data_IF_650587698487
#
_entry.id   IF_650587698487
#
_cell.length_a   1.000
_cell.length_b   1.000
_cell.length_c   1.000
_cell.angle_alpha   90.00
_cell.angle_beta   90.00
_cell.angle_gamma   90.00
#
_symmetry.space_group_name_H-M   'P 1'
#
loop_
_entity.id
_entity.type
_entity.pdbx_description
1 polymer ?
#
# COMPACT_ATOMS: atom_id res chain seq x y z
N UNK A 1 -1.51 14.79 -4.41
CA UNK A 1 -1.27 14.92 -6.10
C UNK A 1 -2.07 14.30 -7.12
N UNK A 2 -1.56 13.03 -6.84
CA UNK A 2 -2.74 12.47 -7.86
C UNK A 2 -4.40 12.66 -7.94
N UNK A 3 -4.74 12.85 -7.41
CA UNK A 3 -6.19 13.16 -7.31
C UNK A 3 -5.95 14.88 -8.23
N UNK A 4 -5.37 15.94 -7.87
CA UNK A 4 -5.05 16.75 -8.62
C UNK A 4 -5.07 16.88 -10.31
N UNK A 5 -4.18 15.65 -10.67
CA UNK A 5 -3.39 15.25 -11.62
C UNK A 5 -4.59 14.66 -12.53
N UNK A 6 -5.66 13.86 -11.57
CA UNK A 6 -6.90 13.02 -12.35
C UNK A 6 -7.68 14.73 -12.60
N UNK A 7 -8.09 15.22 -12.31
CA UNK A 7 -8.79 16.66 -12.62
C UNK A 7 -8.26 17.32 -13.52
N UNK A 8 -7.55 17.18 -13.97
CA UNK A 8 -6.59 17.92 -15.09
C UNK A 8 -7.08 17.34 -16.63
N UNK A 9 -7.72 16.35 -16.85
CA UNK A 9 -7.99 15.56 -17.71
C UNK A 9 -6.86 14.39 -18.20
N UNK A 10 -6.17 14.50 -17.14
CA UNK A 10 -4.84 13.53 -17.53
C UNK A 10 -5.85 12.00 -17.41
N UNK A 11 -5.00 11.00 -18.02
CA UNK A 11 -5.18 9.39 -18.23
C UNK A 11 -3.96 9.01 -17.03
N UNK A 12 -4.32 8.87 -15.88
CA UNK A 12 -3.60 8.07 -15.35
C UNK A 12 -3.60 6.34 -15.52
N UNK A 13 -2.41 6.09 -15.35
CA UNK A 13 -2.57 4.38 -15.46
C UNK A 13 -1.37 4.18 -14.02
N UNK A 14 -1.35 2.64 -13.50
CA UNK A 14 -1.51 1.92 -12.45
C UNK A 14 -0.80 0.66 -13.13
N UNK A 15 0.39 0.53 -12.69
CA UNK A 15 0.55 -1.18 -12.86
C UNK A 15 1.57 -1.63 -11.99
N UNK A 16 0.84 -2.54 -11.43
CA UNK A 16 1.83 -3.68 -10.48
C UNK A 16 1.86 -5.10 -10.86
N UNK A 17 2.60 -5.93 -10.42
CA UNK A 17 2.31 -7.27 -10.12
C UNK A 17 2.28 -8.01 -9.56
N UNK A 18 1.95 -7.17 -7.96
CA UNK A 18 0.72 -7.91 -6.87
C UNK A 18 0.02 -6.31 -6.23
N UNK A 19 -0.72 -6.15 -5.69
CA UNK A 19 -1.66 -4.87 -5.19
C UNK A 19 -1.67 -5.66 -4.36
N UNK A 20 -1.43 -4.58 -2.69
CA UNK A 20 -1.75 -4.82 -1.69
C UNK A 20 -3.11 -3.58 -1.43
N UNK A 21 -3.23 -3.08 0.00
CA UNK A 21 -3.94 -2.26 0.26
C UNK A 21 -3.54 -0.80 -0.02
N UNK A 22 -2.53 -0.36 -0.21
CA UNK A 22 -1.93 0.91 -0.74
C UNK A 22 -1.59 1.10 -2.06
N UNK A 23 -1.26 0.00 -2.81
CA UNK A 23 -1.68 0.03 -4.14
C UNK A 23 -3.13 0.05 -4.77
N UNK A 24 -3.97 -0.39 -4.12
CA UNK A 24 -5.16 -0.23 -4.27
C UNK A 24 -6.21 1.26 -3.51
N UNK A 25 -5.41 2.35 -2.52
CA UNK A 25 -5.48 3.14 -2.54
C UNK A 25 -4.68 4.32 -3.93
N UNK A 26 -3.61 3.86 -4.11
CA UNK A 26 -3.13 5.12 -4.80
C UNK A 26 -3.75 4.81 -6.22
N UNK A 27 -4.07 3.42 -6.87
CA UNK A 27 -4.77 3.11 -8.20
C UNK A 27 -5.90 3.51 -8.00
N UNK A 28 -6.44 3.77 -7.19
CA UNK A 28 -8.42 4.63 -7.31
C UNK A 28 -8.44 5.48 -7.85
N UNK A 29 -6.84 6.58 -7.65
CA UNK A 29 -7.26 7.60 -8.36
C UNK A 29 -6.98 7.84 -9.51
N UNK A 30 -6.51 6.32 -10.80
CA UNK A 30 -6.12 6.31 -11.86
C UNK A 30 -7.14 5.73 -12.56
N UNK A 31 -7.51 6.08 -13.62
CA UNK A 31 -8.04 5.97 -15.29
C UNK A 31 -7.61 3.88 -15.44
N UNK A 32 -6.69 4.26 -15.41
CA UNK A 32 -6.36 2.53 -15.98
C UNK A 32 -5.83 1.27 -14.68
N UNK A 33 -6.23 1.00 -14.31
CA UNK A 33 -5.48 0.22 -13.12
C UNK A 33 -5.00 -1.23 -13.40
N UNK A 34 -3.75 -1.54 -13.89
CA UNK A 34 -3.38 -2.81 -14.58
C UNK A 34 -2.49 -3.64 -13.89
N UNK A 35 -3.41 -5.04 -13.81
CA UNK A 35 -2.43 -5.69 -12.56
C UNK A 35 -1.54 -6.74 -14.00
N UNK A 36 -0.46 -7.23 -13.08
CA UNK A 36 0.70 -8.70 -14.46
C UNK A 36 -0.72 -9.46 -14.41
N UNK A 37 -0.92 -10.38 -15.57
CA UNK A 37 -1.94 -11.74 -15.66
C UNK A 37 -1.29 -12.83 -14.61
N UNK A 38 -0.53 -13.20 -14.39
CA UNK A 38 0.54 -13.96 -13.30
C UNK A 38 0.35 -13.25 -11.80
N UNK A 39 -0.01 -11.91 -11.63
CA UNK A 39 -0.03 -11.36 -10.08
C UNK A 39 -1.21 -11.59 -9.59
N UNK A 40 -1.20 -11.07 -8.49
CA UNK A 40 -1.84 -11.65 -7.57
C UNK A 40 -2.20 -10.35 -6.72
N UNK A 41 -3.58 -9.94 -6.19
CA UNK A 41 -4.04 -9.33 -5.78
C UNK A 41 -4.47 -9.20 -3.55
N UNK A 42 -3.45 -9.04 -3.04
CA UNK A 42 -3.65 -9.54 -1.77
C UNK A 42 -3.81 -8.58 -0.86
N UNK A 43 -5.49 -8.51 -0.21
CA UNK A 43 -5.38 -7.46 0.68
C UNK A 43 -5.43 -8.24 2.05
N UNK A 44 -4.22 -7.95 2.69
CA UNK A 44 -4.07 -8.31 3.53
C UNK A 44 -4.30 -7.18 4.81
N UNK A 45 -4.78 -7.45 5.87
CA UNK A 45 -5.27 -6.07 6.70
C UNK A 45 -3.94 -5.72 7.58
N UNK A 46 -3.69 -5.02 8.41
CA UNK A 46 -2.99 -4.28 9.21
C UNK A 46 -2.50 -5.18 10.46
N UNK A 47 -1.43 -5.67 9.93
CA UNK A 47 -0.79 -5.75 11.52
C UNK A 47 0.47 -5.76 12.40
N UNK A 48 0.38 -5.58 13.70
CA UNK A 48 1.72 -5.36 14.29
C UNK A 48 2.19 -5.98 15.25
N UNK A 49 3.72 -6.17 14.76
CA UNK A 49 4.88 -7.07 15.78
C UNK A 49 5.90 -6.35 16.53
N UNK A 50 5.65 -6.79 17.62
CA UNK A 50 6.51 -6.25 18.41
C UNK A 50 7.91 -7.41 19.03
N UNK A 51 8.68 -7.39 18.82
CA UNK A 51 9.93 -8.18 19.79
C UNK A 51 9.86 -7.96 21.05
N UNK A 52 9.63 -8.74 21.76
CA UNK A 52 10.21 -9.17 23.36
C UNK A 52 11.70 -9.34 24.01
N UNK A 53 12.03 -8.71 24.67
CA UNK A 53 13.73 -9.24 24.96
C UNK A 53 13.42 -9.94 26.34
N UNK A 54 12.75 -9.25 27.01
CA UNK A 54 13.06 -9.46 28.53
C UNK A 54 13.44 -11.11 29.19
N UNK A 55 12.78 -12.12 27.98
CA UNK A 55 13.27 -13.54 28.38
C UNK A 55 14.93 -14.13 28.17
N UNK A 56 15.52 -12.77 27.48
CA UNK A 56 16.57 -13.15 26.55
C UNK A 56 17.48 -12.26 27.58
N UNK A 57 17.02 -11.28 28.31
CA UNK A 57 18.06 -10.35 29.30
C UNK A 57 17.93 -11.60 30.77
N UNK A 58 16.70 -12.23 31.25
CA UNK A 58 16.85 -12.79 32.52
C UNK A 58 17.98 -13.90 32.04
N UNK A 59 17.83 -14.56 30.83
CA UNK A 59 18.93 -15.80 30.69
C UNK A 59 20.33 -15.14 30.85
N UNK A 60 20.58 -13.81 30.33
CA UNK A 60 22.11 -13.46 30.62
C UNK A 60 22.11 -12.69 31.98
N UNK A 61 21.19 -12.54 32.77
CA UNK A 61 21.13 -12.17 34.32
C UNK A 61 21.57 -10.73 33.87
N UNK A 62 20.95 -9.83 33.10
CA UNK A 62 20.81 -8.49 32.58
C UNK A 62 19.06 -7.61 33.58
N UNK A 63 19.01 -7.32 34.11
CA UNK A 63 18.02 -6.66 34.58
C UNK A 63 17.46 -5.44 34.04
N UNK A 64 16.67 -4.97 34.38
CA UNK A 64 16.50 -3.54 33.20
C UNK A 64 15.35 -2.66 33.87
N UNK A 65 15.81 -1.64 35.06
CA UNK A 65 15.08 -0.66 35.24
C UNK A 65 14.49 0.26 34.64
N UNK A 66 12.42 0.15 34.72
CA UNK A 66 11.92 1.45 33.68
C UNK A 66 11.33 2.06 34.80
N UNK A 67 12.12 3.54 34.31
CA UNK A 67 11.11 4.58 35.29
C UNK A 67 9.65 5.68 34.06
N UNK A 68 8.51 4.96 34.57
CA UNK A 68 7.57 5.32 33.74
C UNK A 68 6.42 6.19 34.06
N UNK A 69 6.06 7.51 33.84
CA UNK A 69 4.52 7.92 34.33
C UNK A 69 3.79 8.04 33.16
N UNK A 70 2.63 6.85 33.46
CA UNK A 70 1.49 6.49 33.37
C UNK A 70 1.19 5.11 32.57
N UNK A 71 0.32 4.96 32.11
CA UNK A 71 0.09 3.12 31.46
C UNK A 71 0.07 2.79 30.53
N UNK A 72 -0.06 3.74 29.48
CA UNK A 72 -0.16 4.01 27.92
C UNK A 72 1.64 4.36 27.32
N UNK A 73 2.35 4.36 28.56
CA UNK A 73 3.90 4.72 27.87
C UNK A 73 4.41 3.32 27.47
N UNK A 74 4.07 2.75 26.74
CA UNK A 74 4.51 1.12 26.28
C UNK A 74 6.03 1.07 25.82
N UNK A 75 6.78 2.46 25.12
CA UNK A 75 8.73 2.23 24.62
C UNK A 75 9.34 1.29 25.25
N UNK A 76 9.60 0.86 26.50
CA UNK A 76 9.94 0.21 27.27
C UNK A 76 9.57 -1.35 27.70
N UNK A 77 8.27 -1.56 27.05
CA UNK A 77 7.91 -2.78 27.09
C UNK A 77 8.66 -4.29 26.71
N UNK A 78 8.99 -3.84 25.49
CA UNK A 78 9.98 -4.52 25.06
C UNK A 78 11.20 -5.63 25.94
N UNK A 79 11.52 -4.92 26.62
CA UNK A 79 12.56 -5.18 27.82
C UNK A 79 12.17 -5.69 29.12
N UNK A 80 10.35 -5.17 29.14
CA UNK A 80 9.90 -5.57 30.62
C UNK A 80 9.16 -6.44 30.50
N UNK A 81 8.64 -6.90 29.64
CA UNK A 81 7.17 -7.65 29.52
C UNK A 81 8.37 -9.05 28.53
N UNK A 82 7.22 -10.12 28.81
CA UNK A 82 7.13 -10.60 27.38
C UNK A 82 6.04 -10.87 26.50
N UNK A 83 5.40 -10.54 26.52
CA UNK A 83 3.84 -9.91 25.60
C UNK A 83 3.68 -8.62 25.85
N UNK A 84 2.54 -8.24 24.95
CA UNK A 84 2.03 -7.26 25.20
C UNK A 84 1.21 -7.15 26.61
N UNK A 85 0.95 -5.75 27.45
CA UNK A 85 0.32 -5.50 28.36
C UNK A 85 -0.96 -5.37 27.77
N UNK A 86 -2.14 -4.99 28.59
CA UNK A 86 -3.18 -4.42 28.75
C UNK A 86 -3.32 -2.66 27.76
N UNK A 87 -2.37 -2.29 28.44
CA UNK A 87 -2.55 -0.73 27.79
C UNK A 87 -1.75 -0.77 26.46
N UNK A 88 -0.63 -1.28 26.25
CA UNK A 88 -0.20 -1.57 24.79
C UNK A 88 -1.23 -2.25 24.07
N UNK A 89 -1.62 -3.31 24.25
CA UNK A 89 -2.93 -4.19 23.28
C UNK A 89 -3.27 -2.78 22.86
N UNK A 90 -4.44 -2.42 24.15
CA UNK A 90 -5.35 -1.58 23.65
C UNK A 90 -5.01 -0.28 22.64
N UNK A 91 -3.96 0.07 23.25
CA UNK A 91 -3.24 1.03 22.00
C UNK A 91 -3.04 0.97 20.81
N UNK A 92 -2.55 0.17 20.57
CA UNK A 92 -1.95 -0.64 18.84
C UNK A 92 -3.15 -1.51 18.61
N UNK A 93 -3.91 -2.12 18.73
CA UNK A 93 -5.51 -2.12 18.23
C UNK A 93 -6.35 -0.67 18.16
N UNK A 94 -6.65 0.21 18.96
CA UNK A 94 -6.94 1.20 18.62
C UNK A 94 -6.57 2.14 17.34
N UNK A 95 -5.05 1.76 17.28
CA UNK A 95 -4.16 2.96 15.83
C UNK A 95 -4.58 1.86 15.03
N UNK A 96 -4.61 0.61 14.67
CA UNK A 96 -5.03 -0.13 13.52
C UNK A 96 -6.17 0.02 13.39
N UNK A 97 -7.32 0.35 13.95
CA UNK A 97 -8.70 0.25 13.74
C UNK A 97 -8.80 1.95 13.11
N UNK A 98 -8.26 2.67 13.74
CA UNK A 98 -8.06 3.82 13.17
C UNK A 98 -7.70 3.89 11.82
N UNK A 99 -6.36 3.56 11.66
CA UNK A 99 -5.91 2.95 10.43
C UNK A 99 -6.40 2.75 9.35
N UNK A 100 -7.17 1.46 9.04
CA UNK A 100 -8.28 0.26 8.67
C UNK A 100 -9.30 1.44 7.82
N UNK A 101 -10.16 2.18 9.19
CA UNK A 101 -11.22 3.02 8.96
C UNK A 101 -10.99 3.72 8.05
N UNK A 102 -9.51 4.60 8.20
CA UNK A 102 -9.32 5.99 7.10
C UNK A 102 -8.95 5.78 6.13
N UNK A 103 -7.87 4.12 5.55
CA UNK A 103 -7.74 3.61 4.68
C UNK A 103 -9.17 3.33 3.65
N UNK A 104 -10.24 2.63 4.40
CA UNK A 104 -11.22 2.35 3.64
C UNK A 104 -11.99 3.18 3.60
N UNK A 105 -12.23 4.37 4.44
CA UNK A 105 -13.15 5.57 3.89
C UNK A 105 -12.41 6.19 2.97
N UNK A 106 -11.11 6.45 2.71
CA UNK A 106 -10.33 6.80 1.34
C UNK A 106 -10.31 6.51 0.18
N UNK A 107 -10.44 4.75 0.07
CA UNK A 107 -10.85 3.93 -0.85
C UNK A 107 -12.14 4.35 -1.29
N UNK A 108 -13.20 4.12 -0.75
CA UNK A 108 -14.06 4.12 -0.51
C UNK A 108 -14.93 5.73 -1.62
N UNK A 109 -14.17 7.02 -1.54
CA UNK A 109 -14.31 8.15 -2.04
C UNK A 109 -13.31 8.34 -2.97
N UNK A 110 -12.85 7.19 -3.63
CA UNK A 110 -11.66 7.57 -5.04
C UNK A 110 -12.04 6.34 -5.84
N UNK A 111 -12.94 4.99 -5.62
CA UNK A 111 -13.26 4.03 -6.29
C UNK A 111 -14.83 3.48 -6.12
N UNK A 112 -15.14 3.09 -6.87
CA UNK A 112 -16.66 2.83 -6.90
C UNK A 112 -16.96 0.91 -6.13
N UNK A 113 -15.91 0.89 -5.45
CA UNK A 113 -16.27 -0.40 -4.61
C UNK A 113 -16.84 -0.34 -3.66
N UNK A 114 -17.78 -1.65 -3.87
CA UNK A 114 -18.32 -1.71 -2.29
C UNK A 114 -18.25 -2.03 -1.18
N UNK A 115 -18.38 -1.43 0.14
CA UNK A 115 -17.69 -2.29 1.08
C UNK A 115 -17.98 -3.45 1.62
N UNK A 116 -18.56 -4.00 1.23
CA UNK A 116 -18.49 -5.80 1.34
C UNK A 116 -17.71 -6.35 0.75
N UNK A 117 -16.97 -5.82 -0.46
CA UNK A 117 -15.91 -6.10 -1.39
C UNK A 117 -14.51 -5.51 -0.28
N UNK A 118 -14.86 -4.35 0.33
CA UNK A 118 -13.48 -4.30 1.19
C UNK A 118 -13.49 -4.78 2.23
N UNK A 119 -14.78 -5.58 3.18
CA UNK A 119 -14.72 -6.01 4.30
C UNK A 119 -14.01 -7.06 3.73
N UNK A 120 -14.49 -8.01 2.46
CA UNK A 120 -14.35 -9.57 2.33
C UNK A 120 -12.52 -9.26 2.37
N UNK A 121 -12.04 -8.54 1.52
CA UNK A 121 -10.68 -8.21 1.13
C UNK A 121 -9.94 -8.01 2.80
N UNK A 122 -9.79 -7.18 3.30
CA UNK A 122 -9.43 -7.17 4.47
C UNK A 122 -9.40 -8.42 5.48
N UNK A 123 -10.28 -8.85 5.19
CA UNK A 123 -10.36 -10.43 5.83
C UNK A 123 -9.03 -11.52 5.69
N UNK A 124 -8.11 -10.86 4.51
CA UNK A 124 -6.99 -11.72 4.20
C UNK A 124 -7.00 -12.33 2.76
N UNK A 125 -8.47 -12.16 2.26
CA UNK A 125 -8.25 -12.66 0.94
C UNK A 125 -7.08 -12.59 -0.16
N UNK A 126 -6.89 -13.62 -0.57
CA UNK A 126 -5.64 -13.53 -2.43
C UNK A 126 -6.54 -13.74 -3.07
N UNK A 127 -6.41 -13.16 -4.37
CA UNK A 127 -7.21 -12.85 -5.48
C UNK A 127 -5.93 -12.69 -6.60
N UNK A 128 -6.12 -13.63 -7.47
CA UNK A 128 -5.67 -14.21 -8.99
C UNK A 128 -6.15 -12.92 -9.79
N UNK A 129 -5.35 -12.05 -10.43
CA UNK A 129 -5.25 -11.23 -11.75
C UNK A 129 -6.74 -11.17 -12.38
N UNK A 130 -7.47 -12.52 -12.73
CA UNK A 130 -8.86 -12.83 -13.71
C UNK A 130 -9.49 -12.62 -12.25
N UNK A 131 -9.73 -13.05 -11.05
CA UNK A 131 -10.41 -12.09 -10.28
C UNK A 131 -10.80 -11.04 -9.90
N UNK A 132 -9.44 -10.30 -10.12
CA UNK A 132 -9.49 -9.05 -9.50
C UNK A 132 -10.08 -8.25 -10.63
N UNK A 133 -9.92 -8.39 -12.20
CA UNK A 133 -10.58 -8.20 -13.13
C UNK A 133 -12.15 -7.93 -13.03
N UNK A 134 -12.55 -9.51 -12.85
CA UNK A 134 -14.04 -10.15 -12.99
C UNK A 134 -14.54 -8.90 -11.69
N UNK A 135 -14.16 -8.63 -10.32
CA UNK A 135 -14.84 -8.22 -9.85
C UNK A 135 -14.45 -6.60 -9.62
N UNK A 136 -13.93 -6.03 -10.69
CA UNK A 136 -13.51 -4.74 -11.40
C UNK A 136 -12.69 -3.89 -10.09
N UNK A 137 -11.77 -4.57 -9.24
CA UNK A 137 -10.91 -4.19 -8.59
C UNK A 137 -9.66 -3.69 -9.33
N UNK A 138 -9.61 -4.23 -10.72
CA UNK A 138 -8.82 -3.68 -11.44
C UNK A 138 -9.44 -3.44 -12.70
N UNK A 139 -8.83 -2.67 -13.60
CA UNK A 139 -9.52 -2.60 -15.12
C UNK A 139 -9.40 -4.06 -16.16
N UNK A 140 -7.88 -4.11 -16.35
CA UNK A 140 -7.53 -5.27 -17.17
C UNK A 140 -5.72 -5.82 -16.70
N UNK A 141 -5.46 -7.07 -16.83
CA UNK A 141 -4.60 -7.70 -16.29
C UNK A 141 -3.72 -7.40 -17.80
N UNK A 142 -2.29 -7.09 -18.15
CA UNK A 142 -1.80 -6.83 -18.91
C UNK A 142 0.04 -7.36 -18.29
N UNK A 143 0.69 -8.00 -19.73
CA UNK A 143 1.91 -7.92 -18.98
C UNK A 143 2.57 -6.91 -19.35
N UNK A 144 3.70 -6.74 -18.77
CA UNK A 144 4.64 -5.30 -19.27
C UNK A 144 4.98 -5.07 -20.36
N UNK A 145 5.49 -6.46 -21.23
CA UNK A 145 5.33 -6.15 -22.73
C UNK A 145 3.95 -5.56 -23.48
N UNK A 146 2.99 -6.55 -23.16
CA UNK A 146 1.87 -5.94 -24.20
C UNK A 146 1.57 -4.37 -23.50
N UNK A 147 1.27 -4.04 -22.80
CA UNK A 147 1.57 -2.44 -21.48
C UNK A 147 2.62 -1.40 -22.78
N UNK A 148 3.69 -1.79 -22.49
CA UNK A 148 4.95 -0.91 -23.34
C UNK A 148 4.75 -1.04 -24.75
N UNK A 149 4.07 -1.94 -25.39
CA UNK A 149 3.27 -2.09 -26.99
C UNK A 149 2.20 -1.23 -27.22
N UNK A 150 1.13 -1.08 -26.41
CA UNK A 150 -0.14 -0.22 -26.17
C UNK A 150 0.73 1.47 -26.27
N UNK A 151 1.87 1.34 -25.52
CA UNK A 151 2.24 2.92 -25.46
C UNK A 151 3.33 3.11 -26.18
N UNK A 152 3.84 2.01 -26.81
CA UNK A 152 4.72 2.09 -27.75
C UNK A 152 3.81 3.28 -29.14
N UNK A 153 2.85 2.08 -29.55
CA UNK A 153 1.36 2.81 -30.52
C UNK A 153 1.33 4.58 -30.23
N UNK A 154 0.97 5.12 -29.03
CA UNK A 154 0.59 5.93 -28.76
C UNK A 154 1.94 7.40 -28.52
N UNK A 155 3.36 6.79 -29.11
CA UNK A 155 4.26 8.13 -28.87
C UNK A 155 5.10 8.08 -27.27
N UNK A 156 4.79 7.05 -26.45
CA UNK A 156 4.96 7.64 -24.92
C UNK A 156 6.47 7.19 -24.94
N UNK A 157 7.14 6.47 -26.00
CA UNK A 157 8.85 5.62 -25.86
C UNK A 157 9.60 7.47 -25.86
N UNK A 158 9.26 8.15 -25.75
CA UNK A 158 10.00 9.88 -26.06
C UNK A 158 10.04 9.94 -24.50
N UNK A 159 8.61 10.24 -24.05
CA UNK A 159 8.41 10.85 -22.64
C UNK A 159 9.32 9.89 -21.21
N UNK A 160 9.69 9.25 -21.22
CA UNK A 160 9.84 7.94 -20.66
C UNK A 160 11.04 8.14 -20.44
N UNK A 161 12.14 8.38 -21.67
CA UNK A 161 13.39 8.15 -22.13
C UNK A 161 13.96 9.97 -21.48
N UNK A 162 13.29 10.80 -21.49
CA UNK A 162 13.46 12.25 -21.13
C UNK A 162 13.51 12.30 -19.62
N UNK A 163 14.62 12.06 -18.98
CA UNK A 163 14.82 12.34 -17.41
C UNK A 163 14.36 13.63 -16.83
N UNK A 164 13.31 13.66 -16.34
CA UNK A 164 12.85 15.08 -15.82
C UNK A 164 13.59 16.18 -15.91
N UNK A 165 13.47 17.33 -17.01
CA UNK A 165 14.30 18.59 -16.62
C UNK A 165 12.65 19.30 -16.96
N UNK A 166 11.96 19.76 -15.99
CA UNK A 166 10.65 20.51 -15.58
C UNK A 166 10.77 21.76 -16.74
N UNK A 167 9.80 21.80 -17.54
CA UNK A 167 8.79 22.42 -18.25
C UNK A 167 7.35 21.81 -18.35
N UNK A 168 6.82 22.08 -18.44
CA UNK A 168 5.06 22.09 -18.60
C UNK A 168 4.95 22.85 -19.67
N UNK A 169 5.06 22.62 -21.43
CA UNK A 169 4.12 23.19 -21.78
C UNK A 169 2.80 22.68 -22.35
N UNK A 170 2.30 23.28 -22.90
CA UNK A 170 0.69 23.09 -23.03
C UNK A 170 0.29 21.93 -24.48
N UNK A 171 0.46 20.87 -23.90
CA UNK A 171 0.06 19.48 -24.47
C UNK A 171 -0.63 18.68 -23.70
N UNK A 172 -1.13 17.15 -23.97
CA UNK A 172 -1.77 15.89 -23.20
C UNK A 172 -0.96 15.06 -22.94
N UNK A 173 -0.11 15.06 -21.82
CA UNK A 173 1.13 14.40 -21.35
C UNK A 173 0.36 13.33 -20.53
N UNK A 174 1.03 12.15 -20.86
CA UNK A 174 0.32 10.88 -19.99
C UNK A 174 2.09 10.66 -18.76
N UNK A 175 1.45 11.02 -17.38
CA UNK A 175 2.32 10.90 -16.08
C UNK A 175 2.06 9.25 -15.81
N UNK A 176 3.57 8.44 -15.98
CA UNK A 176 3.27 7.02 -15.79
C UNK A 176 4.62 6.73 -14.86
N UNK A 177 3.86 6.31 -13.65
CA UNK A 177 4.39 5.66 -12.66
C UNK A 177 4.57 4.25 -12.82
N UNK A 178 5.65 3.69 -12.86
CA UNK A 178 5.80 2.19 -12.71
C UNK A 178 6.00 2.01 -11.52
N UNK A 179 6.65 1.51 -10.33
CA UNK A 179 6.67 1.02 -9.53
C UNK A 179 7.13 -0.30 -9.40
N UNK A 180 8.36 -0.76 -9.31
CA UNK A 180 8.85 -2.35 -9.10
C UNK A 180 9.71 -2.67 -8.21
N UNK A 181 9.48 -3.39 -7.41
CA UNK A 181 10.18 -3.81 -6.35
C UNK A 181 9.75 -3.82 -5.44
N UNK A 182 9.96 -4.38 -4.13
CA UNK A 182 9.70 -4.70 -3.12
C UNK A 182 9.85 -3.22 -1.83
N UNK A 183 9.09 -2.25 -1.32
CA UNK A 183 9.89 -0.88 -0.82
C UNK A 183 10.56 -1.31 0.38
N UNK A 184 11.95 -1.32 -0.35
CA UNK A 184 12.51 -1.75 1.23
C UNK A 184 13.05 -0.36 2.04
N UNK A 185 12.69 0.03 2.73
CA UNK A 185 13.81 1.54 3.36
C UNK A 185 15.33 1.29 3.03
N UNK A 186 15.42 1.97 1.96
CA UNK A 186 17.05 1.60 1.44
C UNK A 186 17.87 2.51 1.39
N UNK A 187 18.49 3.14 2.52
CA UNK A 187 19.77 3.45 2.33
C UNK A 187 20.60 2.59 0.89
N UNK A 188 20.87 3.23 -0.53
CA UNK A 188 21.75 2.55 -1.10
C UNK A 188 23.09 3.88 -0.80
#
# INVERSE_FOLDING_TARGET
>A
VLRGMAGQQKELWYYATEYDLVDIYLSGACTHRIIHPLGTLCLRGLAWQQLFFKEMLDKHGVEVDVFRRGSYKSAADPFRCTTFDQYNREQIERLLEVMVQTLSSEIMKVSAYSQQILDSLLQGATLTAADAVAKQLVTEALSEHELRNRWKQDKLSEAVKKRYRGHFGSGMRIAVLVFEGSIVDGSN
#
